data_IF_399232028746
#
_entry.id   IF_399232028746
#
_cell.length_a   1.000
_cell.length_b   1.000
_cell.length_c   1.000
_cell.angle_alpha   90.00
_cell.angle_beta   90.00
_cell.angle_gamma   90.00
#
_symmetry.space_group_name_H-M   'P 1'
#
loop_
_entity.id
_entity.type
_entity.pdbx_description
1 polymer ?
#
# COMPACT_ATOMS: atom_id res chain seq x y z
N UNK A 1 -14.00 -20.72 -19.69
CA UNK A 1 -13.93 -20.90 -17.99
C UNK A 1 -14.06 -19.72 -17.11
N UNK A 2 -13.61 -18.56 -17.37
CA UNK A 2 -13.51 -17.45 -16.40
C UNK A 2 -15.14 -16.81 -15.83
N UNK A 3 -16.39 -16.99 -17.08
CA UNK A 3 -18.10 -16.89 -16.41
C UNK A 3 -17.92 -17.76 -15.33
N UNK A 4 -17.59 -19.06 -15.63
CA UNK A 4 -18.20 -20.38 -14.84
C UNK A 4 -17.71 -20.06 -13.38
N UNK A 5 -15.88 -19.63 -13.28
CA UNK A 5 -15.71 -19.47 -11.96
C UNK A 5 -16.24 -18.05 -11.04
N UNK A 6 -16.46 -16.74 -11.87
CA UNK A 6 -17.49 -16.01 -11.32
C UNK A 6 -18.50 -16.16 -10.90
N UNK A 7 -19.65 -17.40 -11.89
CA UNK A 7 -20.86 -17.94 -11.39
C UNK A 7 -20.62 -18.89 -9.76
N UNK A 8 -19.79 -19.61 -9.69
CA UNK A 8 -19.42 -20.44 -8.64
C UNK A 8 -18.47 -19.79 -7.45
N UNK A 9 -18.13 -18.42 -7.41
CA UNK A 9 -17.78 -17.82 -6.46
C UNK A 9 -19.07 -17.02 -6.22
N UNK A 10 -20.32 -16.90 -6.92
CA UNK A 10 -21.12 -16.13 -6.55
C UNK A 10 -22.18 -17.02 -6.05
N UNK A 11 -22.32 -18.07 -6.41
CA UNK A 11 -23.14 -18.85 -6.07
C UNK A 11 -22.47 -19.82 -4.33
N UNK A 12 -21.32 -19.94 -4.27
CA UNK A 12 -20.75 -20.27 -2.94
C UNK A 12 -20.91 -18.84 -1.96
N UNK A 13 -20.94 -17.80 -2.30
CA UNK A 13 -21.00 -16.72 -1.44
C UNK A 13 -22.77 -16.37 -0.76
N UNK A 14 -22.94 -16.72 -1.84
CA UNK A 14 -24.59 -16.96 -1.39
C UNK A 14 -24.99 -17.81 -0.71
N UNK A 15 -24.63 -19.06 -0.75
CA UNK A 15 -25.04 -20.38 0.17
C UNK A 15 -24.26 -20.10 1.66
N UNK A 16 -23.23 -19.17 1.89
CA UNK A 16 -23.11 -18.76 2.78
C UNK A 16 -23.46 -18.12 3.37
N UNK A 17 -23.76 -16.97 3.13
CA UNK A 17 -24.89 -15.87 3.40
C UNK A 17 -26.33 -16.55 4.22
N UNK A 18 -26.78 -17.35 3.36
CA UNK A 18 -28.37 -18.12 3.50
C UNK A 18 -27.63 -19.22 4.64
N UNK A 19 -26.71 -19.42 5.07
CA UNK A 19 -26.33 -20.45 5.82
C UNK A 19 -26.32 -22.22 5.39
N UNK A 20 -26.30 -22.41 4.32
CA UNK A 20 -26.41 -23.48 3.54
C UNK A 20 -25.14 -24.19 3.22
N UNK A 21 -24.72 -24.54 4.07
CA UNK A 21 -23.09 -25.33 4.66
C UNK A 21 -22.88 -26.45 3.77
N UNK A 22 -23.34 -26.91 3.49
CA UNK A 22 -23.45 -28.21 2.66
C UNK A 22 -23.34 -27.23 1.15
N UNK A 23 -23.91 -26.86 0.55
CA UNK A 23 -24.04 -26.49 -1.03
C UNK A 23 -22.77 -25.63 -0.89
N UNK A 24 -22.59 -25.12 -0.08
CA UNK A 24 -21.31 -24.20 -0.16
C UNK A 24 -20.30 -24.68 0.12
N UNK A 25 -20.02 -25.78 0.86
CA UNK A 25 -18.67 -26.69 0.65
C UNK A 25 -18.53 -27.46 -0.84
N UNK A 26 -20.02 -27.89 -0.97
CA UNK A 26 -19.79 -28.46 -2.52
C UNK A 26 -19.32 -27.23 -3.68
N UNK A 27 -20.03 -26.22 -3.48
CA UNK A 27 -19.26 -25.48 -4.51
C UNK A 27 -18.07 -24.72 -4.76
N UNK A 28 -17.37 -24.85 -3.24
CA UNK A 28 -16.17 -24.34 -2.91
C UNK A 28 -15.30 -25.27 -3.28
N UNK A 29 -15.64 -26.52 -2.78
CA UNK A 29 -14.71 -27.77 -3.92
C UNK A 29 -14.40 -27.70 -4.96
N UNK A 30 -15.78 -27.55 -5.57
CA UNK A 30 -15.62 -27.40 -6.42
C UNK A 30 -14.73 -26.01 -7.59
N UNK A 31 -15.15 -25.10 -7.12
CA UNK A 31 -14.18 -23.98 -7.21
C UNK A 31 -12.69 -24.21 -7.26
N UNK A 32 -12.41 -24.37 -6.11
CA UNK A 32 -10.53 -24.91 -5.74
C UNK A 32 -10.24 -25.82 -6.91
N UNK A 33 -11.20 -26.84 -7.69
CA UNK A 33 -10.70 -27.15 -8.73
C UNK A 33 -10.56 -26.79 -9.89
N UNK A 34 -10.65 -25.94 -10.06
CA UNK A 34 -10.66 -25.37 -11.72
C UNK A 34 -9.98 -23.57 -11.02
N UNK A 35 -9.59 -23.37 -10.27
CA UNK A 35 -9.04 -22.01 -9.80
C UNK A 35 -7.09 -22.38 -10.19
N UNK A 36 -6.06 -21.38 -10.11
CA UNK A 36 -4.98 -21.61 -10.42
C UNK A 36 -4.15 -19.94 -10.19
N UNK A 37 -3.09 -20.20 -9.03
CA UNK A 37 -2.52 -19.28 -8.98
C UNK A 37 -1.62 -18.58 -9.90
N UNK A 38 -1.40 -20.01 -11.24
CA UNK A 38 -0.72 -19.76 -12.17
C UNK A 38 -1.48 -19.34 -13.46
N UNK A 39 -2.92 -19.31 -13.27
CA UNK A 39 -3.53 -19.23 -14.21
C UNK A 39 -3.61 -17.47 -14.86
N UNK A 40 -5.04 -18.09 -15.79
CA UNK A 40 -5.16 -16.08 -15.95
C UNK A 40 -5.71 -15.36 -14.69
N UNK A 41 -6.11 -13.78 -15.23
CA UNK A 41 -5.84 -13.15 -14.03
C UNK A 41 -7.56 -13.59 -13.15
N UNK A 42 -8.40 -14.12 -13.92
CA UNK A 42 -9.88 -14.42 -13.31
C UNK A 42 -9.66 -15.38 -12.50
N UNK A 43 -8.98 -16.70 -13.03
CA UNK A 43 -8.03 -17.74 -12.00
C UNK A 43 -7.85 -17.22 -10.76
N UNK A 44 -6.62 -16.16 -10.82
CA UNK A 44 -5.83 -16.09 -9.94
C UNK A 44 -6.83 -14.92 -8.74
N UNK A 45 -8.01 -14.15 -9.42
CA UNK A 45 -8.72 -13.78 -8.52
C UNK A 45 -9.84 -14.90 -8.08
N UNK A 46 -10.36 -15.42 -8.63
CA UNK A 46 -10.67 -16.46 -8.10
C UNK A 46 -10.20 -17.39 -7.01
N UNK A 47 -8.73 -17.56 -7.13
CA UNK A 47 -8.08 -18.35 -5.92
C UNK A 47 -8.28 -17.57 -4.46
N UNK A 48 -7.91 -16.81 -4.45
CA UNK A 48 -8.08 -15.54 -3.44
C UNK A 48 -9.26 -15.15 -3.22
N UNK A 49 -10.17 -15.09 -3.30
CA UNK A 49 -11.49 -14.89 -2.72
C UNK A 49 -12.16 -16.76 -2.59
N UNK A 50 -11.83 -17.67 -3.00
CA UNK A 50 -12.08 -18.73 -2.94
C UNK A 50 -11.28 -19.09 -1.49
N UNK A 51 -10.38 -18.27 -0.65
CA UNK A 51 -9.48 -19.04 0.24
C UNK A 51 -10.23 -18.23 1.59
N UNK A 52 -10.45 -16.56 0.68
CA UNK A 52 -11.62 -15.64 1.39
C UNK A 52 -12.81 -16.22 2.24
N UNK A 53 -13.70 -16.94 1.24
CA UNK A 53 -14.88 -17.48 1.07
C UNK A 53 -14.59 -18.59 2.52
N UNK A 54 -13.32 -19.76 2.28
CA UNK A 54 -13.14 -20.57 3.41
C UNK A 54 -12.61 -20.23 4.70
N UNK A 55 -12.16 -19.26 4.93
CA UNK A 55 -11.32 -18.66 5.98
C UNK A 55 -12.68 -18.00 6.70
N UNK A 56 -13.76 -17.67 6.37
CA UNK A 56 -14.95 -17.40 6.40
C UNK A 56 -16.13 -18.24 7.19
N UNK A 57 -16.21 -19.60 6.78
CA UNK A 57 -16.75 -20.71 6.71
C UNK A 57 -15.86 -21.52 7.65
N UNK A 58 -14.96 -21.54 8.18
CA UNK A 58 -13.48 -22.09 8.90
C UNK A 58 -13.46 -21.25 10.59
N UNK A 59 -13.37 -22.59 11.26
CA UNK A 59 -13.72 -21.69 12.85
C UNK A 59 -11.65 -21.59 12.84
N UNK A 60 -11.69 -20.19 13.62
CA UNK A 60 -10.16 -19.48 13.91
C UNK A 60 -8.99 -20.56 14.47
N UNK A 61 -9.46 -22.02 14.54
CA UNK A 61 -8.59 -23.11 15.23
C UNK A 61 -8.31 -24.13 14.10
N UNK A 62 -9.16 -23.89 13.02
CA UNK A 62 -9.02 -24.75 11.95
C UNK A 62 -7.18 -24.42 11.77
N UNK A 63 -5.76 -25.24 11.47
CA UNK A 63 -4.81 -25.22 11.12
C UNK A 63 -5.08 -24.69 8.95
N UNK A 64 -6.06 -25.09 8.62
CA UNK A 64 -6.16 -23.91 7.12
C UNK A 64 -6.53 -23.11 7.57
N UNK A 65 -7.67 -22.87 8.51
CA UNK A 65 -7.91 -21.47 8.49
C UNK A 65 -6.46 -20.59 9.07
N UNK A 66 -5.31 -20.96 10.27
CA UNK A 66 -4.25 -20.36 10.26
C UNK A 66 -3.23 -19.93 9.15
N UNK A 67 -3.41 -21.44 8.18
CA UNK A 67 -3.03 -21.19 6.85
C UNK A 67 -3.26 -20.29 6.07
N UNK A 68 -4.43 -19.77 6.10
CA UNK A 68 -4.69 -18.93 4.75
C UNK A 68 -4.58 -17.52 5.26
N UNK A 69 -4.86 -16.74 7.00
CA UNK A 69 -4.85 -16.18 7.26
C UNK A 69 -3.47 -15.77 8.28
N UNK A 70 -2.49 -16.03 7.79
CA UNK A 70 -1.21 -15.97 8.04
C UNK A 70 -0.53 -15.53 7.58
N UNK A 71 -0.26 -13.85 7.97
CA UNK A 71 0.06 -12.64 7.55
C UNK A 71 1.58 -12.62 7.35
N UNK A 72 2.23 -11.88 6.02
CA UNK A 72 3.46 -11.94 5.47
C UNK A 72 4.33 -11.23 6.46
N UNK A 73 5.49 -11.85 6.35
CA UNK A 73 6.85 -11.10 6.93
C UNK A 73 6.94 -10.03 6.58
N UNK A 74 7.15 -8.86 7.43
CA UNK A 74 7.89 -7.57 7.08
C UNK A 74 8.54 -7.01 5.71
N UNK A 75 9.95 -8.26 5.80
CA UNK A 75 10.35 -8.42 4.45
C UNK A 75 9.89 -9.37 3.11
N UNK A 76 9.28 -9.90 3.02
CA UNK A 76 7.67 -9.62 2.05
C UNK A 76 7.11 -9.16 1.41
N UNK A 77 6.48 -8.38 2.74
CA UNK A 77 5.68 -7.64 2.43
C UNK A 77 6.23 -5.81 1.90
N UNK A 78 7.30 -5.83 2.19
CA UNK A 78 8.05 -4.32 1.35
C UNK A 78 8.63 -4.98 -0.07
N UNK A 79 8.99 -6.23 -0.13
CA UNK A 79 9.17 -6.90 -1.71
C UNK A 79 7.99 -6.25 -2.20
N UNK A 80 6.92 -7.11 -1.98
CA UNK A 80 5.63 -6.79 -2.68
C UNK A 80 5.18 -5.58 -3.19
N UNK A 81 5.14 -4.71 -2.29
CA UNK A 81 4.83 -3.40 -2.25
C UNK A 81 5.76 -2.70 -3.23
N UNK A 82 6.95 -2.60 -3.36
CA UNK A 82 8.15 -2.26 -3.84
C UNK A 82 8.10 -3.18 -5.42
N UNK A 83 8.00 -4.41 -5.59
CA UNK A 83 7.52 -4.65 -7.19
C UNK A 83 5.98 -3.88 -7.65
N UNK A 84 4.83 -3.77 -7.12
CA UNK A 84 3.53 -3.63 -7.28
C UNK A 84 4.25 -1.58 -7.58
N UNK A 85 5.13 -1.06 -7.00
CA UNK A 85 5.31 0.55 -7.50
C UNK A 85 6.40 0.15 -8.29
N UNK A 86 7.40 -0.53 -8.63
CA UNK A 86 7.49 -0.67 -9.85
C UNK A 86 6.88 -1.38 -11.67
N UNK A 87 5.58 -2.25 -11.51
CA UNK A 87 4.47 -2.80 -12.09
C UNK A 87 3.14 -1.94 -12.47
N UNK A 88 3.08 -1.22 -11.54
CA UNK A 88 2.21 -0.72 -11.70
C UNK A 88 1.83 1.19 -11.34
N UNK A 89 1.83 1.83 -12.08
CA UNK A 89 1.65 3.49 -11.85
C UNK A 89 0.57 3.96 -10.42
N UNK A 90 0.20 2.72 -9.97
CA UNK A 90 -1.42 3.24 -9.13
C UNK A 90 -0.52 3.82 -7.84
N UNK A 91 0.31 3.54 -6.94
CA UNK A 91 1.09 4.13 -6.24
C UNK A 91 1.76 5.44 -6.60
N UNK A 92 1.98 5.66 -7.72
CA UNK A 92 2.97 6.63 -8.14
C UNK A 92 2.25 7.65 -8.49
N UNK A 93 1.05 7.63 -9.26
CA UNK A 93 -0.05 8.85 -9.73
C UNK A 93 -0.27 9.33 -8.14
N UNK A 94 -1.04 8.44 -7.31
CA UNK A 94 -0.84 9.19 -6.19
C UNK A 94 -0.23 9.84 -5.73
N UNK A 95 0.61 9.13 -5.09
CA UNK A 95 1.68 10.16 -4.73
C UNK A 95 2.60 11.43 -5.43
N UNK A 96 2.72 11.31 -6.74
CA UNK A 96 3.34 12.73 -7.94
C UNK A 96 1.85 13.70 -7.69
N UNK A 97 0.60 13.26 -7.72
CA UNK A 97 -0.66 14.22 -7.81
C UNK A 97 -0.43 14.52 -6.59
N UNK A 98 -0.81 13.87 -5.81
CA UNK A 98 -0.55 14.90 -4.26
C UNK A 98 0.28 15.82 -3.94
N UNK A 99 1.70 14.98 -4.23
CA UNK A 99 3.09 15.97 -4.01
C UNK A 99 2.83 17.77 -5.24
N UNK A 100 2.52 17.47 -6.07
CA UNK A 100 1.87 18.58 -7.01
C UNK A 100 1.18 19.49 -5.92
N UNK A 101 0.35 18.86 -5.91
CA UNK A 101 -0.79 19.78 -4.75
C UNK A 101 -0.83 20.36 -4.03
N UNK A 102 0.15 19.86 -3.30
CA UNK A 102 1.32 20.21 -1.49
C UNK A 102 2.38 21.42 -2.08
N UNK A 103 3.01 20.93 -3.08
CA UNK A 103 3.85 21.41 -3.98
C UNK A 103 3.33 23.29 -4.39
N UNK A 104 2.24 23.18 -4.76
CA UNK A 104 1.30 24.33 -5.70
C UNK A 104 1.06 25.34 -4.10
N UNK A 105 0.41 24.60 -3.10
CA UNK A 105 0.23 24.99 -1.99
C UNK A 105 0.86 25.80 -1.16
N UNK A 106 2.39 25.36 -0.78
CA UNK A 106 3.64 25.43 -0.57
C UNK A 106 3.86 27.12 -1.25
N UNK A 107 3.62 27.16 -2.80
CA UNK A 107 4.14 28.08 -3.41
C UNK A 107 3.28 29.34 -3.26
N UNK A 108 1.94 29.07 -2.89
CA UNK A 108 0.80 30.08 -2.94
C UNK A 108 1.36 30.71 -2.08
N UNK A 109 1.91 30.17 -0.58
CA UNK A 109 1.80 30.31 0.57
C UNK A 109 3.36 31.66 0.85
N UNK A 110 4.45 31.28 -0.77
CA UNK A 110 5.80 31.96 -0.66
C UNK A 110 5.77 33.11 0.45
N UNK A 111 5.09 33.90 0.52
CA UNK A 111 5.48 35.02 1.26
C UNK A 111 5.33 35.00 2.73
N UNK A 112 4.56 34.16 3.45
CA UNK A 112 3.92 33.98 4.59
C UNK A 112 4.59 32.55 5.24
N UNK A 113 4.63 31.48 4.57
CA UNK A 113 5.11 30.17 5.12
C UNK A 113 7.15 30.32 5.57
N UNK A 114 7.54 31.34 5.39
CA UNK A 114 8.99 31.12 5.85
C UNK A 114 9.85 29.65 5.11
N UNK A 115 9.35 29.62 4.05
CA UNK A 115 9.90 28.34 3.55
C UNK A 115 10.27 26.98 3.93
N UNK A 116 9.07 27.11 5.27
CA UNK A 116 8.94 25.93 5.87
C UNK A 116 7.69 25.18 5.53
N UNK A 117 8.26 23.84 5.22
CA UNK A 117 6.41 23.06 4.90
C UNK A 117 6.51 22.03 6.26
N UNK A 118 4.98 21.66 6.84
CA UNK A 118 4.75 20.58 7.44
C UNK A 118 4.06 19.39 6.98
N UNK A 119 4.41 18.41 6.73
CA UNK A 119 3.36 17.49 6.32
C UNK A 119 3.48 16.45 7.59
N UNK A 120 1.54 16.28 7.51
CA UNK A 120 1.10 15.24 8.05
C UNK A 120 0.69 13.92 7.51
N UNK A 121 1.50 12.77 7.54
CA UNK A 121 1.12 11.68 6.65
C UNK A 121 0.71 10.75 7.56
N UNK A 122 -0.41 10.25 7.25
CA UNK A 122 -1.36 9.38 8.20
C UNK A 122 -1.22 7.95 8.34
N UNK A 123 -0.32 7.36 6.68
CA UNK A 123 0.18 6.05 6.75
C UNK A 123 1.51 6.13 5.58
N UNK A 124 2.52 6.59 6.34
CA UNK A 124 3.94 6.46 6.19
C UNK A 124 4.01 5.21 5.10
N UNK A 125 3.93 4.38 5.30
CA UNK A 125 4.56 3.14 5.06
C UNK A 125 5.85 3.06 4.77
N UNK A 126 6.54 2.62 3.60
CA UNK A 126 8.01 2.88 3.01
C UNK A 126 8.19 4.60 2.84
N UNK A 127 7.63 5.69 2.96
CA UNK A 127 8.34 6.25 2.70
C UNK A 127 8.20 7.15 1.36
N UNK A 128 7.69 6.14 0.22
CA UNK A 128 8.18 6.14 -1.30
C UNK A 128 7.62 7.78 -1.46
N UNK A 129 6.86 8.14 -1.46
CA UNK A 129 6.03 9.25 -1.83
C UNK A 129 7.21 10.59 -1.57
N UNK A 130 7.78 10.47 -0.54
CA UNK A 130 8.49 11.40 0.02
C UNK A 130 9.70 12.06 -1.04
N UNK A 131 10.34 11.47 -1.31
CA UNK A 131 11.62 11.87 -1.95
C UNK A 131 11.34 12.64 -3.18
N UNK A 132 10.27 12.54 -3.88
CA UNK A 132 10.36 13.53 -5.28
C UNK A 132 9.70 14.88 -4.88
N UNK A 133 9.28 14.87 -3.27
CA UNK A 133 8.87 15.99 -2.87
C UNK A 133 10.10 17.06 -2.52
N UNK A 134 10.74 16.31 -1.30
CA UNK A 134 12.17 17.01 -1.31
C UNK A 134 13.17 17.32 -2.45
N UNK A 135 13.06 16.46 -3.47
CA UNK A 135 13.49 16.71 -4.72
C UNK A 135 13.12 18.34 -5.48
N UNK A 136 12.21 18.36 -5.46
CA UNK A 136 11.24 19.20 -5.62
C UNK A 136 11.51 21.14 -5.05
N UNK A 137 11.26 20.88 -3.75
CA UNK A 137 11.77 21.75 -2.37
C UNK A 137 13.07 21.94 -3.05
N UNK A 138 13.70 21.21 -3.35
CA UNK A 138 15.34 21.55 -3.50
C UNK A 138 15.64 22.41 -4.76
N UNK A 139 14.91 21.86 -5.77
CA UNK A 139 15.02 22.22 -6.98
C UNK A 139 14.58 24.25 -6.83
N UNK A 140 13.55 24.17 -6.08
CA UNK A 140 12.91 25.19 -5.87
C UNK A 140 13.71 26.29 -4.85
N UNK A 141 14.06 25.88 -4.12
CA UNK A 141 15.45 26.40 -3.17
C UNK A 141 16.85 26.78 -3.80
N UNK A 142 17.09 25.83 -4.85
CA UNK A 142 18.19 26.59 -5.31
C UNK A 142 17.71 27.67 -6.55
N UNK A 143 16.78 27.58 -7.19
CA UNK A 143 16.22 28.81 -7.61
C UNK A 143 15.98 30.08 -7.24
N UNK A 144 15.67 30.07 -6.49
CA UNK A 144 15.89 31.08 -5.26
C UNK A 144 16.92 31.90 -4.19
N UNK A 145 17.79 31.12 -4.55
CA UNK A 145 19.17 31.10 -3.68
C UNK A 145 18.09 31.08 -2.00
N UNK A 146 17.51 29.95 -1.80
CA UNK A 146 17.12 30.06 -0.39
C UNK A 146 17.42 28.29 0.20
N UNK A 147 17.02 28.36 1.66
CA UNK A 147 17.45 26.89 2.46
C UNK A 147 15.28 26.72 2.72
N UNK A 148 15.06 25.13 2.12
CA UNK A 148 13.90 24.97 2.69
C UNK A 148 14.04 24.30 3.50
N UNK A 149 13.06 24.23 4.25
CA UNK A 149 12.46 23.15 5.96
C UNK A 149 11.36 22.28 5.51
N UNK A 150 11.33 21.26 5.25
CA UNK A 150 10.71 20.45 5.60
C UNK A 150 10.82 19.50 6.72
N UNK A 151 9.74 19.13 7.68
CA UNK A 151 9.04 18.26 8.35
C UNK A 151 7.95 17.14 8.29
N UNK A 152 8.05 15.93 7.96
CA UNK A 152 7.58 15.16 8.02
C UNK A 152 7.29 14.61 9.42
N UNK A 153 5.55 14.66 9.64
CA UNK A 153 4.84 13.63 10.90
C UNK A 153 4.59 12.56 10.21
N UNK A 154 5.11 11.54 10.42
CA UNK A 154 4.94 9.94 10.16
C UNK A 154 3.90 9.60 10.82
N UNK A 155 2.92 8.61 10.45
CA UNK A 155 1.93 7.20 11.31
C UNK A 155 1.97 6.30 10.83
N UNK A 156 2.73 5.22 10.98
CA UNK A 156 2.57 3.71 10.62
C UNK A 156 2.41 2.83 11.85
N UNK A 157 2.66 1.44 11.27
CA UNK A 157 1.92 0.28 12.59
C UNK A 157 3.21 -0.04 13.64
N UNK A 158 3.92 -0.12 13.36
CA UNK A 158 4.98 0.05 14.64
C UNK A 158 6.19 1.00 14.43
N UNK A 159 6.81 0.91 16.12
CA UNK A 159 7.63 1.90 15.75
C UNK A 159 8.96 1.63 15.12
N UNK A 160 9.33 0.36 14.84
CA UNK A 160 10.43 -0.22 13.87
C UNK A 160 10.18 -0.09 12.56
N UNK A 161 9.12 0.01 12.24
CA UNK A 161 8.62 0.46 10.84
C UNK A 161 8.87 1.82 10.39
N UNK A 162 8.71 2.81 11.22
CA UNK A 162 8.78 4.30 11.31
C UNK A 162 10.21 4.40 11.69
N UNK A 163 11.14 4.24 12.30
CA UNK A 163 12.63 4.07 12.19
C UNK A 163 13.49 3.55 11.46
N UNK A 164 12.81 2.50 10.27
CA UNK A 164 13.65 2.47 8.99
C UNK A 164 13.27 3.88 8.27
N UNK A 165 12.00 3.40 8.07
CA UNK A 165 11.48 4.64 6.87
C UNK A 165 12.18 6.43 6.75
N UNK A 166 12.12 6.58 8.42
CA UNK A 166 13.48 7.43 8.89
C UNK A 166 14.33 7.71 8.71
N UNK A 167 14.89 6.28 8.39
CA UNK A 167 16.33 6.12 8.56
C UNK A 167 17.04 6.51 6.88
N UNK A 168 15.79 5.63 5.77
CA UNK A 168 15.89 5.85 4.83
C UNK A 168 15.71 7.38 3.69
N UNK A 169 14.70 8.01 5.22
CA UNK A 169 14.09 9.43 4.00
C UNK A 169 15.17 10.49 4.91
N UNK A 170 15.53 10.38 5.54
CA UNK A 170 16.82 11.46 6.71
C UNK A 170 18.06 11.09 5.78
N UNK A 171 18.51 10.24 5.45
CA UNK A 171 19.45 9.49 4.46
C UNK A 171 19.05 10.04 3.06
N UNK A 172 18.51 10.06 2.71
CA UNK A 172 18.09 10.58 1.07
C UNK A 172 18.21 12.40 1.05
N UNK A 173 17.62 12.99 2.55
CA UNK A 173 17.45 13.88 2.71
C UNK A 173 18.68 14.91 2.66
N UNK A 174 19.94 13.88 2.89
CA UNK A 174 21.36 14.47 3.49
C UNK A 174 21.96 14.91 1.90
N UNK A 175 21.45 13.78 1.06
CA UNK A 175 21.90 14.43 -0.35
C UNK A 175 21.76 16.23 -0.94
N UNK A 176 20.49 16.42 -0.57
CA UNK A 176 20.41 18.08 -0.41
C UNK A 176 21.03 18.95 0.34
N UNK A 177 21.79 19.59 0.25
CA UNK A 177 22.34 21.07 0.56
C UNK A 177 21.33 22.35 1.45
N UNK A 178 20.52 22.65 0.44
CA UNK A 178 19.52 23.64 0.98
C UNK A 178 18.38 22.89 1.19
N UNK A 179 18.00 21.73 1.75
CA UNK A 179 16.95 21.27 2.47
C UNK A 179 17.18 20.80 3.89
N UNK A 180 16.56 21.51 4.80
CA UNK A 180 16.39 20.91 6.35
C UNK A 180 15.52 19.41 6.65
N UNK A 181 15.47 18.95 6.58
CA UNK A 181 15.00 18.08 7.22
C UNK A 181 14.52 17.76 8.64
N UNK A 182 13.06 17.09 8.84
CA UNK A 182 13.10 16.19 10.24
C UNK A 182 12.03 15.39 10.18
N UNK A 183 12.13 14.63 10.85
CA UNK A 183 10.80 13.50 10.50
C UNK A 183 10.53 13.22 12.03
N UNK A 184 9.01 13.03 12.15
CA UNK A 184 8.47 13.06 13.69
C UNK A 184 7.65 11.93 13.93
#
# INVERSE_FOLDING_TARGET
>A
KGLHLIHLLLVSATSLDENKLDSAVENLSELYQNVSLNGDSVQRVAAYFADGLVARLLTRRSPFHEMIMKEPSPEDEFLAYMELYKVSPYYQFAHFTANQVIMEAFEREEKDNNQTLHVVDLDVGYGFQWPSLMQSLSDKATTGNLVSSLRITGFGRTLEELEETEARLVGFAKTFKNLIFEFQ
#
